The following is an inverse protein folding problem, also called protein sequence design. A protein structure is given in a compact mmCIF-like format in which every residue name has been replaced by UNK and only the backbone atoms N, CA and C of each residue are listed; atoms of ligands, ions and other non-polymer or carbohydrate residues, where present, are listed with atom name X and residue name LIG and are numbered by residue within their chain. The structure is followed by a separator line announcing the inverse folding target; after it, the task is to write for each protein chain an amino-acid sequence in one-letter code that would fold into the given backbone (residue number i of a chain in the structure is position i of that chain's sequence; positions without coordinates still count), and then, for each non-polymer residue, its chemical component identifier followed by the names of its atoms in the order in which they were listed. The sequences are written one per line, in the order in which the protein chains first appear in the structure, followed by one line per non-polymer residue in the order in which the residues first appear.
data_IF_365134556014
#
_entry.id   IF_365134556014
#
_cell.length_a   1.000
_cell.length_b   1.000
_cell.length_c   1.000
_cell.angle_alpha   90.00
_cell.angle_beta   90.00
_cell.angle_gamma   90.00
#
_symmetry.space_group_name_H-M   'P 1'
#
loop_
_entity.id
_entity.type
_entity.pdbx_description
1 polymer ?
#
# COMPACT_ATOMS: atom_id res chain seq x y z
N UNK A 1 -15.29 26.70 -6.44
CA UNK A 1 -14.77 24.63 -6.31
C UNK A 1 -14.31 24.67 -7.23
N UNK A 2 -12.46 23.72 -7.12
CA UNK A 2 -12.24 23.25 -8.50
C UNK A 2 -12.07 21.60 -8.89
N UNK A 3 -12.47 21.40 -10.34
CA UNK A 3 -12.27 20.27 -10.75
C UNK A 3 -11.74 19.97 -11.87
N UNK A 4 -11.41 18.46 -12.44
CA UNK A 4 -10.27 18.51 -12.72
C UNK A 4 -11.03 17.34 -13.74
N UNK A 5 -10.99 17.48 -15.16
CA UNK A 5 -10.99 17.09 -16.44
C UNK A 5 -10.31 16.43 -17.19
N UNK A 6 -10.96 15.52 -18.28
CA UNK A 6 -10.21 15.64 -19.57
C UNK A 6 -10.90 15.64 -20.65
N UNK A 7 -10.38 16.70 -21.38
CA UNK A 7 -10.78 17.12 -22.71
C UNK A 7 -10.23 16.38 -23.82
N UNK A 8 -10.77 15.41 -24.58
CA UNK A 8 -10.59 14.49 -25.65
C UNK A 8 -10.38 15.31 -27.01
N UNK A 9 -9.78 15.34 -28.44
CA UNK A 9 -10.23 16.09 -29.31
C UNK A 9 -8.73 17.12 -29.33
N UNK A 10 -8.19 17.91 -28.97
CA UNK A 10 -7.33 18.95 -28.41
C UNK A 10 -6.11 18.55 -29.32
N UNK A 11 -5.35 18.83 -30.45
CA UNK A 11 -4.25 18.74 -31.19
C UNK A 11 -3.48 19.93 -31.33
N UNK A 12 -3.80 21.04 -30.64
CA UNK A 12 -3.07 22.38 -31.27
C UNK A 12 -3.26 23.14 -30.10
N UNK A 13 -2.68 24.20 -29.62
CA UNK A 13 -3.05 25.34 -28.74
C UNK A 13 -3.87 25.92 -29.45
N UNK A 14 -4.54 26.24 -30.56
CA UNK A 14 -5.72 26.95 -31.29
C UNK A 14 -6.48 26.20 -30.37
N UNK A 15 -6.64 24.60 -29.80
CA UNK A 15 -7.99 23.83 -29.73
C UNK A 15 -7.93 24.28 -28.57
N UNK A 16 -6.95 24.46 -27.55
CA UNK A 16 -7.04 25.04 -26.26
C UNK A 16 -7.33 25.99 -26.41
N UNK A 17 -6.79 27.13 -26.57
CA UNK A 17 -7.58 28.84 -26.54
C UNK A 17 -8.88 28.47 -26.87
N UNK A 18 -9.80 28.07 -27.86
CA UNK A 18 -10.94 27.66 -28.13
C UNK A 18 -11.87 27.27 -27.18
N UNK A 19 -11.53 26.40 -26.64
CA UNK A 19 -11.94 25.75 -25.57
C UNK A 19 -11.61 26.53 -24.12
N UNK A 20 -10.55 27.09 -23.96
CA UNK A 20 -10.78 27.65 -22.56
C UNK A 20 -11.35 28.70 -23.00
N UNK A 21 -11.80 30.10 -23.88
CA UNK A 21 -12.91 30.58 -24.44
C UNK A 21 -14.32 30.46 -24.18
N UNK A 22 -14.85 29.18 -24.77
CA UNK A 22 -16.40 28.67 -24.58
C UNK A 22 -16.36 28.27 -22.71
N UNK A 23 -15.34 27.71 -21.84
CA UNK A 23 -15.49 27.89 -20.70
C UNK A 23 -15.72 29.13 -19.59
N UNK A 24 -14.45 30.05 -20.18
CA UNK A 24 -14.95 31.35 -19.16
C UNK A 24 -15.87 32.81 -19.86
N UNK A 25 -16.30 31.36 -20.68
CA UNK A 25 -17.84 32.75 -21.46
C UNK A 25 -19.28 32.38 -20.61
N UNK A 26 -19.01 31.28 -19.61
CA UNK A 26 -19.85 30.90 -18.46
C UNK A 26 -19.84 31.29 -17.44
N UNK A 27 -20.75 31.99 -16.60
CA UNK A 27 -21.14 32.75 -15.52
C UNK A 27 -21.15 31.96 -14.20
N UNK A 28 -20.83 31.20 -14.19
CA UNK A 28 -19.76 30.43 -12.95
C UNK A 28 -18.96 29.72 -13.35
N UNK A 29 -18.61 30.01 -13.90
CA UNK A 29 -16.71 29.75 -14.29
C UNK A 29 -15.78 30.83 -13.97
N UNK A 30 -14.99 30.93 -13.10
CA UNK A 30 -13.94 31.64 -12.01
C UNK A 30 -12.45 31.88 -13.11
N UNK A 31 -11.83 30.53 -13.39
CA UNK A 31 -11.33 30.23 -14.09
C UNK A 31 -10.75 28.76 -14.92
N UNK A 32 -9.93 28.81 -16.29
CA UNK A 32 -10.17 27.36 -16.97
C UNK A 32 -8.43 27.44 -17.51
N UNK A 33 -7.97 26.26 -17.08
CA UNK A 33 -6.77 25.68 -16.61
C UNK A 33 -6.57 25.12 -17.88
N UNK A 34 -5.60 24.87 -19.11
CA UNK A 34 -6.14 23.79 -20.11
C UNK A 34 -4.21 22.92 -20.64
N UNK A 35 -4.46 22.35 -20.56
CA UNK A 35 -2.86 21.51 -20.91
C UNK A 35 -3.13 20.50 -21.79
N UNK A 36 -2.45 20.09 -22.93
CA UNK A 36 -2.06 18.86 -23.59
C UNK A 36 -1.28 17.84 -22.97
N UNK A 37 -1.71 16.68 -22.93
CA UNK A 37 -2.23 16.48 -24.44
C UNK A 37 -4.45 16.60 -24.29
N UNK A 38 -4.61 16.65 -22.65
CA UNK A 38 -5.85 16.23 -22.92
C UNK A 38 -6.25 16.83 -21.46
N UNK A 39 -5.71 17.48 -20.47
CA UNK A 39 -5.86 17.71 -18.85
C UNK A 39 -6.91 19.54 -18.71
N UNK A 40 -7.48 19.66 -18.02
CA UNK A 40 -8.36 20.33 -18.19
C UNK A 40 -8.38 20.97 -16.56
N UNK A 41 -8.35 21.87 -15.76
CA UNK A 41 -8.65 21.97 -14.39
C UNK A 41 -10.13 23.27 -13.86
N UNK A 42 -10.86 23.60 -13.81
CA UNK A 42 -11.70 24.38 -13.95
C UNK A 42 -12.36 24.53 -12.52
N UNK A 43 -12.08 26.32 -12.64
CA UNK A 43 -12.74 26.73 -11.16
C UNK A 43 -13.69 27.44 -11.01
N UNK A 44 -14.49 26.91 -10.45
CA UNK A 44 -16.31 27.27 -10.79
C UNK A 44 -16.66 28.22 -9.49
N UNK A 45 -18.32 29.09 -9.64
CA UNK A 45 -18.63 29.55 -8.06
C UNK A 45 -19.24 28.27 -8.08
N UNK A 46 -20.17 27.58 -8.92
CA UNK A 46 -21.64 27.00 -8.19
C UNK A 46 -21.08 25.69 -9.41
N UNK A 47 -21.43 24.24 -8.59
CA UNK A 47 -21.03 23.39 -9.43
C UNK A 47 -21.95 23.31 -10.97
N UNK A 48 -21.32 23.31 -11.72
CA UNK A 48 -22.04 23.42 -13.30
C UNK A 48 -21.55 21.70 -13.74
N UNK A 49 -22.97 21.09 -14.12
CA UNK A 49 -22.74 19.56 -14.17
C UNK A 49 -22.23 19.47 -15.55
N UNK A 50 -21.39 18.13 -16.00
CA UNK A 50 -20.62 17.60 -16.92
C UNK A 50 -21.21 17.90 -18.44
N UNK A 51 -22.82 17.62 -18.63
CA UNK A 51 -23.03 17.65 -19.73
C UNK A 51 -23.72 19.41 -20.35
N UNK A 52 -23.97 20.49 -19.16
CA UNK A 52 -23.73 21.62 -19.67
C UNK A 52 -22.38 22.13 -20.29
N UNK A 53 -21.05 21.96 -19.40
CA UNK A 53 -20.20 21.80 -19.44
C UNK A 53 -19.31 21.38 -20.90
N UNK A 54 -19.75 19.95 -22.03
CA UNK A 54 -20.17 19.25 -22.94
C UNK A 54 -20.55 20.32 -23.74
N UNK A 55 -21.59 20.53 -23.46
CA UNK A 55 -22.50 21.75 -24.25
C UNK A 55 -22.06 23.23 -24.50
N UNK A 56 -21.40 23.63 -23.83
CA UNK A 56 -20.21 25.04 -23.94
C UNK A 56 -18.82 24.30 -24.77
N UNK A 57 -18.44 23.71 -24.78
CA UNK A 57 -17.18 23.30 -25.69
C UNK A 57 -17.57 22.72 -27.13
N UNK A 58 -18.67 22.31 -27.17
CA UNK A 58 -19.15 21.45 -28.37
C UNK A 58 -18.95 20.15 -28.68
N UNK A 59 -19.33 19.73 -29.88
CA UNK A 59 -19.54 18.17 -30.54
C UNK A 59 -18.21 17.97 -31.43
N UNK A 60 -17.07 18.64 -30.91
CA UNK A 60 -15.83 18.50 -31.54
C UNK A 60 -14.47 17.89 -30.69
N UNK A 61 -15.03 18.38 -29.72
CA UNK A 61 -14.16 18.06 -28.29
C UNK A 61 -15.24 17.14 -27.52
N UNK A 62 -14.87 15.97 -26.59
CA UNK A 62 -14.93 15.08 -25.32
C UNK A 62 -14.61 15.81 -24.31
N UNK A 63 -15.27 16.09 -23.33
CA UNK A 63 -15.14 16.33 -21.89
C UNK A 63 -15.44 14.91 -21.13
N UNK A 64 -14.68 14.04 -20.06
CA UNK A 64 -14.71 13.70 -18.97
C UNK A 64 -14.45 13.55 -17.71
N UNK A 65 -14.99 13.77 -16.42
CA UNK A 65 -14.06 13.52 -15.49
C UNK A 65 -13.09 13.04 -14.91
N UNK A 66 -12.08 13.58 -15.07
CA UNK A 66 -10.94 12.63 -14.48
C UNK A 66 -11.56 12.40 -12.79
N UNK A 67 -11.41 10.98 -12.23
CA UNK A 67 -11.70 10.15 -11.36
C UNK A 67 -10.70 10.78 -10.09
N UNK A 68 -10.96 12.16 -9.65
CA UNK A 68 -10.22 12.84 -8.93
C UNK A 68 -11.07 14.09 -8.44
N UNK A 69 -11.69 13.90 -7.92
CA UNK A 69 -13.18 14.43 -7.15
C UNK A 69 -14.30 14.49 -7.45
N UNK A 70 -14.77 13.35 -7.95
CA UNK A 70 -16.52 13.69 -7.37
C UNK A 70 -17.32 13.15 -6.20
N UNK A 71 -17.33 13.59 -5.69
CA UNK A 71 -18.35 13.35 -4.60
C UNK A 71 -18.47 14.58 -3.18
N UNK A 72 -19.02 15.72 -3.78
CA UNK A 72 -20.30 15.72 -2.52
C UNK A 72 -22.02 16.25 -2.68
N UNK A 73 -22.51 15.30 -2.80
CA UNK A 73 -23.57 15.14 -2.80
C UNK A 73 -23.96 13.82 -1.60
N UNK A 74 -25.08 14.47 -0.96
CA UNK A 74 -25.69 13.99 0.39
C UNK A 74 -26.03 13.13 -0.66
N UNK A 75 -26.13 12.12 -0.50
CA UNK A 75 -26.37 10.11 0.17
C UNK A 75 -26.31 9.50 1.12
N UNK A 76 -27.34 9.16 1.90
CA UNK A 76 -27.16 8.83 3.26
C UNK A 76 -26.22 7.80 2.68
N UNK A 77 -24.61 7.79 3.56
CA UNK A 77 -23.48 6.81 3.53
C UNK A 77 -24.24 5.85 4.73
N UNK A 78 -24.60 5.26 4.36
CA UNK A 78 -24.08 3.69 5.18
C UNK A 78 -23.01 3.77 4.69
N UNK A 79 -21.50 4.27 5.26
CA UNK A 79 -19.99 4.24 5.71
C UNK A 79 -20.21 2.78 5.92
N UNK A 80 -20.49 1.52 4.85
CA UNK A 80 -19.94 0.57 5.35
C UNK A 80 -18.29 0.91 4.56
N UNK A 81 -17.99 1.27 6.49
CA UNK A 81 -16.54 1.03 6.46
C UNK A 81 -16.13 -0.60 6.24
N UNK A 82 -15.12 -0.20 4.93
CA UNK A 82 -14.80 -1.68 4.44
C UNK A 82 -14.60 -2.41 5.51
N UNK A 83 -15.12 -3.45 5.66
CA UNK A 83 -15.04 -4.25 7.25
C UNK A 83 -13.33 -4.61 6.80
N UNK A 84 -13.33 -4.46 8.25
CA UNK A 84 -11.78 -4.97 8.31
C UNK A 84 -11.08 -6.29 8.12
N UNK A 85 -12.24 -7.04 8.00
CA UNK A 85 -12.03 -8.54 7.47
C UNK A 85 -11.67 -8.40 5.90
N UNK A 86 -12.47 -7.68 5.54
CA UNK A 86 -12.17 -7.72 3.77
C UNK A 86 -11.09 -6.88 3.52
N UNK A 87 -10.62 -6.15 4.19
CA UNK A 87 -9.09 -5.47 4.11
C UNK A 87 -8.36 -6.53 4.01
N UNK A 88 -8.43 -7.08 5.19
CA UNK A 88 -7.33 -8.03 6.13
C UNK A 88 -7.19 -9.55 5.61
N UNK A 89 -8.17 -9.82 4.73
CA UNK A 89 -8.87 -11.24 3.91
C UNK A 89 -7.59 -11.97 3.30
N UNK A 90 -6.51 -11.67 2.56
CA UNK A 90 -5.91 -11.89 2.06
C UNK A 90 -4.38 -12.45 3.25
N UNK A 91 -4.00 -11.62 4.38
CA UNK A 91 -3.46 -11.98 5.20
C UNK A 91 -3.65 -13.04 6.15
N UNK A 92 -5.29 -12.96 6.72
CA UNK A 92 -5.85 -14.01 7.35
C UNK A 92 -5.47 -15.27 6.88
N UNK A 93 -5.96 -15.57 5.40
CA UNK A 93 -5.55 -16.80 4.53
C UNK A 93 -4.50 -16.98 5.00
N UNK A 94 -3.79 -16.26 4.75
CA UNK A 94 -1.78 -16.57 4.86
C UNK A 94 -1.42 -17.10 5.83
N UNK A 95 -2.04 -16.17 7.31
CA UNK A 95 -1.59 -16.68 8.79
C UNK A 95 -2.58 -18.51 9.14
N UNK A 96 -3.85 -18.50 8.32
CA UNK A 96 -4.88 -19.46 8.62
C UNK A 96 -3.80 -20.93 7.87
N UNK A 97 -3.22 -20.98 6.61
CA UNK A 97 -2.65 -21.62 5.73
C UNK A 97 -1.12 -22.17 6.61
N UNK A 98 -0.68 -21.09 7.36
CA UNK A 98 0.90 -21.11 7.72
C UNK A 98 0.70 -22.14 9.32
N UNK A 99 -0.33 -21.50 10.14
CA UNK A 99 -0.87 -22.05 10.84
C UNK A 99 -1.53 -23.72 10.33
N UNK A 100 -1.93 -23.93 9.66
CA UNK A 100 -2.58 -25.50 9.53
C UNK A 100 -1.30 -26.04 8.80
N UNK A 101 -0.85 -25.97 7.68
CA UNK A 101 0.49 -26.73 7.16
C UNK A 101 1.63 -27.00 8.56
N UNK A 102 2.20 -25.79 9.14
CA UNK A 102 2.92 -25.82 10.70
C UNK A 102 2.35 -27.45 11.59
N UNK A 103 1.09 -27.28 11.80
CA UNK A 103 0.38 -27.81 13.00
C UNK A 103 0.54 -29.46 12.13
N UNK A 104 0.57 -29.66 10.98
CA UNK A 104 1.01 -30.85 10.08
C UNK A 104 2.04 -31.25 10.36
N UNK A 105 2.77 -30.44 9.97
CA UNK A 105 4.44 -30.89 9.62
C UNK A 105 4.75 -30.98 10.86
N UNK A 106 4.38 -30.16 12.24
CA UNK A 106 5.01 -30.98 13.44
C UNK A 106 3.89 -31.77 14.30
N UNK A 107 3.25 -32.36 13.49
CA UNK A 107 2.32 -33.45 14.37
C UNK A 107 2.97 -34.93 14.98
N UNK A 108 2.95 -35.11 15.91
CA UNK A 108 4.14 -36.22 16.62
C UNK A 108 5.84 -35.72 17.53
N UNK A 109 5.91 -34.30 16.96
CA UNK A 109 7.02 -33.23 17.27
C UNK A 109 6.63 -32.37 18.75
N UNK A 110 7.64 -31.63 19.41
CA UNK A 110 7.64 -30.95 20.56
C UNK A 110 6.94 -29.75 20.11
N UNK A 111 6.39 -28.92 20.82
CA UNK A 111 5.99 -27.74 20.56
C UNK A 111 6.66 -26.70 19.62
N UNK A 112 7.93 -26.63 19.85
CA UNK A 112 9.04 -25.73 19.76
C UNK A 112 9.43 -26.08 17.96
N UNK A 113 8.87 -27.28 17.72
CA UNK A 113 9.03 -27.82 16.15
C UNK A 113 7.73 -27.03 15.45
N UNK A 114 7.02 -26.56 15.85
CA UNK A 114 5.66 -26.13 15.15
C UNK A 114 6.17 -25.11 15.40
N UNK A 115 6.89 -23.96 16.09
CA UNK A 115 7.07 -22.55 16.08
C UNK A 115 8.14 -22.78 15.30
N UNK A 116 9.44 -23.36 15.22
CA UNK A 116 9.93 -23.26 13.97
C UNK A 116 9.65 -23.07 12.42
N UNK A 117 8.75 -24.06 12.00
CA UNK A 117 7.92 -24.34 10.99
C UNK A 117 6.72 -22.95 10.75
N UNK A 118 6.53 -22.36 11.48
CA UNK A 118 5.49 -21.27 11.75
C UNK A 118 6.31 -20.38 11.69
N UNK A 119 7.44 -19.68 11.79
CA UNK A 119 8.61 -19.01 11.55
C UNK A 119 9.26 -19.34 10.15
N UNK A 120 9.27 -20.16 9.72
CA UNK A 120 9.77 -20.74 8.36
C UNK A 120 9.19 -19.99 7.64
N UNK A 121 7.09 -20.61 7.59
CA UNK A 121 6.45 -20.05 6.75
C UNK A 121 6.28 -18.91 6.38
N UNK A 122 6.34 -18.32 7.59
CA UNK A 122 5.72 -16.85 7.95
C UNK A 122 6.90 -16.08 6.49
N UNK A 123 8.35 -16.25 7.42
CA UNK A 123 9.65 -15.54 6.46
C UNK A 123 9.55 -15.65 5.29
N UNK A 124 9.36 -17.03 4.58
CA UNK A 124 9.45 -17.44 3.21
C UNK A 124 8.27 -16.83 2.74
N UNK A 125 6.95 -16.68 3.14
CA UNK A 125 5.72 -16.43 2.08
C UNK A 125 5.85 -14.82 2.32
N UNK A 126 6.28 -13.94 3.53
CA UNK A 126 6.34 -12.69 2.84
C UNK A 126 7.41 -11.98 2.71
N UNK A 127 8.81 -13.22 2.22
CA UNK A 127 9.33 -12.46 1.77
C UNK A 127 9.10 -12.44 0.20
N UNK A 128 8.24 -13.57 0.07
CA UNK A 128 8.05 -13.93 -1.25
C UNK A 128 6.90 -12.92 -2.14
N UNK A 129 6.26 -12.31 -1.07
CA UNK A 129 5.33 -10.97 -1.59
C UNK A 129 6.05 -10.05 -1.56
N UNK A 130 7.13 -9.73 -0.58
CA UNK A 130 8.23 -8.43 -1.03
C UNK A 130 9.13 -8.17 -2.62
N UNK A 131 9.06 -9.90 -3.06
CA UNK A 131 10.43 -9.83 -3.87
C UNK A 131 8.99 -9.78 -5.34
N UNK A 132 8.02 -10.26 -5.00
CA UNK A 132 6.92 -9.82 -6.19
C UNK A 132 7.28 -8.21 -7.27
N UNK A 133 7.41 -7.26 -5.92
CA UNK A 133 7.61 -5.93 -6.12
C UNK A 133 8.89 -5.23 -5.36
N UNK A 134 9.80 -5.89 -5.35
CA UNK A 134 11.60 -5.43 -4.46
C UNK A 134 11.65 -3.56 -4.93
N UNK A 135 11.49 -2.98 -5.86
CA UNK A 135 11.27 -1.17 -5.99
C UNK A 135 10.42 -0.90 -5.17
N UNK A 136 8.69 -1.36 -5.11
CA UNK A 136 7.97 -0.45 -4.84
C UNK A 136 8.40 -1.08 -2.98
N UNK A 137 8.47 -1.92 -2.96
CA UNK A 137 8.99 -2.45 -1.66
C UNK A 137 10.54 -1.78 -1.18
N UNK A 138 11.12 -1.73 -1.60
CA UNK A 138 12.08 -1.08 -1.11
C UNK A 138 11.91 0.52 -0.90
N UNK A 139 11.21 1.39 -1.91
CA UNK A 139 10.57 2.42 -1.79
C UNK A 139 9.85 2.70 -0.79
N UNK A 140 8.77 1.94 -0.37
CA UNK A 140 7.89 2.43 0.72
C UNK A 140 8.36 1.44 2.42
N UNK A 141 9.15 0.62 2.12
CA UNK A 141 10.21 0.32 3.62
C UNK A 141 11.23 1.21 3.67
N UNK A 142 11.67 2.13 2.82
CA UNK A 142 12.42 3.68 3.28
C UNK A 142 12.08 4.42 3.60
N UNK A 143 10.65 4.48 4.00
CA UNK A 143 9.98 5.46 4.69
C UNK A 143 9.20 5.61 5.87
N UNK A 144 9.96 3.96 6.38
CA UNK A 144 9.41 4.07 7.74
C UNK A 144 10.87 3.08 8.66
N UNK A 145 11.07 2.25 7.89
CA UNK A 145 12.42 1.60 8.51
C UNK A 145 13.50 2.35 9.23
N UNK A 146 14.17 2.26 10.09
CA UNK A 146 15.23 2.97 10.39
C UNK A 146 16.35 3.21 9.75
N UNK A 147 16.70 2.06 9.52
CA UNK A 147 17.93 1.74 8.57
C UNK A 147 18.29 2.00 6.89
N UNK A 148 16.72 1.74 6.49
CA UNK A 148 16.43 1.87 4.78
C UNK A 148 15.93 3.17 5.06
N UNK A 149 15.70 4.05 5.75
CA UNK A 149 15.72 5.57 5.97
C UNK A 149 17.49 5.85 5.78
N UNK A 150 17.81 5.90 5.90
CA UNK A 150 19.79 5.98 5.90
C UNK A 150 20.16 5.15 5.01
N UNK A 151 19.72 4.28 4.53
CA UNK A 151 20.56 4.11 3.14
C UNK A 151 18.86 2.77 2.10
N UNK A 152 19.10 3.48 1.44
CA UNK A 152 17.96 3.01 0.19
C UNK A 152 18.34 0.73 0.20
N UNK A 153 19.44 1.00 -0.02
CA UNK A 153 20.29 -0.23 -0.22
C UNK A 153 19.54 -1.53 0.68
N UNK A 154 19.21 -0.96 2.16
CA UNK A 154 19.38 -1.91 2.84
C UNK A 154 17.79 -2.36 2.47
N UNK A 155 16.96 -1.58 1.61
CA UNK A 155 15.41 -2.10 1.64
C UNK A 155 15.39 -3.29 0.31
N UNK A 156 16.61 -3.29 -0.89
CA UNK A 156 16.72 -4.25 -1.62
C UNK A 156 17.37 -5.38 -0.89
N UNK A 157 17.89 -5.57 0.59
CA UNK A 157 18.59 -6.87 0.84
C UNK A 157 17.61 -7.24 1.77
N UNK A 158 16.60 -6.39 2.17
CA UNK A 158 15.77 -7.15 3.08
C UNK A 158 14.89 -8.36 3.07
N UNK A 159 14.04 -8.29 2.06
CA UNK A 159 13.54 -9.69 1.14
C UNK A 159 14.25 -10.76 1.61
N UNK A 160 15.44 -10.70 1.11
CA UNK A 160 16.71 -11.71 1.31
C UNK A 160 17.24 -12.20 2.36
N UNK A 161 16.86 -11.54 3.85
CA UNK A 161 17.62 -11.79 4.73
C UNK A 161 16.35 -12.52 5.39
N UNK A 162 14.78 -12.09 5.26
CA UNK A 162 13.89 -12.59 5.52
C UNK A 162 13.88 -14.25 4.98
N UNK A 163 14.03 -14.19 3.34
CA UNK A 163 14.22 -15.55 2.76
C UNK A 163 15.32 -16.47 3.73
N UNK A 164 16.55 -15.79 4.03
CA UNK A 164 17.49 -16.56 4.52
C UNK A 164 17.22 -17.44 5.92
N UNK A 165 16.40 -16.17 6.77
CA UNK A 165 16.04 -16.13 8.14
C UNK A 165 14.82 -17.84 7.88
N UNK A 166 14.22 -17.30 7.04
CA UNK A 166 12.91 -18.68 6.76
C UNK A 166 13.09 -19.86 6.09
N UNK A 167 14.67 -20.14 5.32
CA UNK A 167 15.32 -21.17 5.63
C UNK A 167 15.76 -21.51 6.24
N UNK A 168 16.29 -21.11 7.03
CA UNK A 168 17.36 -21.18 8.13
C UNK A 168 15.82 -22.29 9.32
N UNK A 169 14.92 -21.37 9.50
CA UNK A 169 13.90 -22.02 10.42
C UNK A 169 13.79 -23.52 9.95
N UNK A 170 13.39 -23.29 8.27
CA UNK A 170 12.68 -24.62 8.01
C UNK A 170 14.11 -25.83 7.89
N UNK A 171 15.02 -25.33 8.14
CA UNK A 171 16.33 -26.47 7.63
C UNK A 171 16.58 -27.10 8.96
N UNK A 172 16.25 -25.87 10.43
CA UNK A 172 17.21 -26.43 11.61
C UNK A 172 18.19 -25.52 11.44
N UNK A 173 18.71 -24.75 10.68
CA UNK A 173 20.23 -24.47 10.83
C UNK A 173 20.31 -23.71 12.48
N UNK A 174 21.09 -24.08 12.97
CA UNK A 174 21.53 -23.39 14.30
C UNK A 174 20.48 -22.79 14.69
N UNK A 175 19.47 -23.07 15.48
CA UNK A 175 18.55 -22.36 16.58
C UNK A 175 19.15 -21.62 17.28
N UNK A 176 19.71 -21.05 17.83
CA UNK A 176 20.65 -20.10 18.51
C UNK A 176 21.10 -18.82 17.69
N UNK A 177 21.68 -19.19 16.90
CA UNK A 177 22.38 -17.70 15.94
C UNK A 177 20.55 -17.47 15.28
N UNK A 178 20.29 -18.38 14.67
CA UNK A 178 18.69 -17.73 13.97
C UNK A 178 17.60 -17.72 14.88
N UNK A 179 17.61 -17.37 16.06
CA UNK A 179 16.16 -17.07 16.71
C UNK A 179 17.01 -15.83 17.21
N UNK A 180 18.35 -15.66 17.26
CA UNK A 180 19.45 -14.28 18.10
C UNK A 180 19.00 -13.04 16.29
N UNK A 181 19.55 -13.47 15.65
CA UNK A 181 18.65 -12.87 14.49
C UNK A 181 17.75 -12.18 14.02
N UNK A 182 17.08 -13.31 14.22
CA UNK A 182 15.36 -13.61 14.02
C UNK A 182 15.27 -12.19 14.65
N UNK A 183 15.15 -11.97 16.45
CA UNK A 183 15.02 -10.71 17.10
C UNK A 183 15.56 -9.40 17.27
N UNK A 184 16.53 -9.69 16.73
CA UNK A 184 17.79 -8.39 16.13
C UNK A 184 16.72 -7.97 14.77
N UNK A 185 16.53 -8.43 14.16
CA UNK A 185 16.47 -8.14 11.98
C UNK A 185 14.86 -7.58 12.53
N UNK A 186 13.72 -8.64 13.48
CA UNK A 186 12.61 -8.17 13.53
C UNK A 186 11.94 -6.60 14.76
N UNK A 187 13.13 -7.10 15.87
CA UNK A 187 13.18 -6.16 16.54
C UNK A 187 13.57 -4.43 16.47
N UNK A 188 14.07 -4.82 15.60
CA UNK A 188 14.61 -3.27 15.41
C UNK A 188 13.92 -2.55 13.69
N UNK A 189 12.82 -3.72 12.75
CA UNK A 189 11.77 -3.50 12.43
C UNK A 189 10.79 -2.99 12.77
N UNK A 190 10.44 -3.64 13.76
CA UNK A 190 9.40 -3.14 14.63
C UNK A 190 9.69 -1.36 15.54
N UNK A 191 10.32 -1.55 16.02
CA UNK A 191 10.95 0.20 15.99
C UNK A 191 10.51 1.27 15.26
N UNK A 192 11.02 0.77 14.01
CA UNK A 192 10.74 1.71 12.69
C UNK A 192 9.32 1.67 12.84
N UNK A 193 8.54 0.36 12.67
CA UNK A 193 7.14 0.57 11.82
C UNK A 193 5.83 1.42 13.63
N UNK A 194 6.63 0.93 14.55
CA UNK A 194 5.99 1.94 15.51
C UNK A 194 6.02 3.13 15.67
N UNK A 195 7.48 3.56 15.54
CA UNK A 195 7.32 4.98 14.97
C UNK A 195 6.40 5.78 13.83
N UNK A 196 6.68 5.24 12.87
CA UNK A 196 5.66 5.78 11.78
C UNK A 196 4.22 5.62 11.97
N UNK A 197 3.91 4.74 13.27
CA UNK A 197 2.62 4.43 13.54
C UNK A 197 1.97 5.87 14.22
N UNK A 198 2.92 5.94 14.99
CA UNK A 198 2.81 6.73 16.32
C UNK A 198 2.75 8.57 15.52
N UNK A 199 3.85 8.02 14.69
CA UNK A 199 4.01 9.91 13.67
C UNK A 199 2.82 10.18 12.92
N UNK A 200 1.31 9.63 12.36
CA UNK A 200 0.33 9.63 11.86
C UNK A 200 0.50 10.35 10.57
N UNK A 201 2.29 9.81 9.91
CA UNK A 201 2.59 9.74 8.61
C UNK A 201 1.59 9.06 7.26
N UNK A 202 0.83 9.88 7.14
CA UNK A 202 -0.24 9.49 5.34
C UNK A 202 0.67 8.71 4.56
N UNK A 203 1.82 7.89 4.31
CA UNK A 203 2.64 7.64 3.39
C UNK A 203 2.07 6.42 2.71
N UNK A 204 1.58 6.57 1.43
CA UNK A 204 1.07 5.28 0.58
C UNK A 204 2.19 4.38 0.78
N UNK A 205 1.44 3.21 1.17
CA UNK A 205 2.82 1.79 1.22
C UNK A 205 2.76 1.40 0.02
N UNK A 206 3.81 0.89 -0.97
CA UNK A 206 4.13 0.30 -2.33
C UNK A 206 4.05 -1.42 -2.32
N UNK A 207 4.93 -1.70 -0.84
CA UNK A 207 4.83 -2.78 -0.36
C UNK A 207 3.87 -4.03 -0.74
N UNK A 208 2.58 -3.47 -0.40
CA UNK A 208 1.54 -4.83 -0.53
C UNK A 208 0.61 -3.67 -1.14
N UNK A 209 0.70 -2.11 -1.57
CA UNK A 209 0.00 -1.34 -2.30
C UNK A 209 -0.29 -1.57 -3.44
N UNK A 210 0.68 -2.12 -4.45
CA UNK A 210 0.49 -2.54 -5.87
C UNK A 210 -0.19 -3.39 -6.26
N UNK A 211 -0.61 -4.66 -5.31
CA UNK A 211 -0.94 -5.88 -5.48
C UNK A 211 -2.73 -5.93 -4.96
N UNK A 212 -2.37 -5.49 -2.89
CA UNK A 212 -3.41 -5.95 -2.66
C UNK A 212 -4.07 -5.07 -1.72
N UNK A 213 -3.32 -3.48 -2.03
CA UNK A 213 -3.84 -2.08 -1.21
C UNK A 213 -4.05 -2.14 0.17
N UNK A 214 -3.33 -2.86 0.96
CA UNK A 214 -2.96 -3.08 2.49
C UNK A 214 -2.36 -1.81 3.23
N UNK A 215 -3.12 -0.82 3.80
CA UNK A 215 -2.61 0.24 4.20
C UNK A 215 -1.19 -0.73 5.89
N UNK A 216 0.15 -0.04 5.55
CA UNK A 216 0.83 -0.39 7.18
C UNK A 216 -0.21 -0.10 7.78
N UNK A 217 -0.07 -1.28 8.84
CA UNK A 217 -1.77 -1.42 10.02
C UNK A 217 -0.70 -2.15 11.17
N UNK A 218 -1.76 -1.51 12.26
CA UNK A 218 -1.40 -2.14 13.56
C UNK A 218 -0.99 -3.77 13.82
N UNK A 219 -1.72 -4.65 12.30
CA UNK A 219 -1.44 -5.73 12.34
C UNK A 219 -0.17 -6.41 12.28
N UNK A 220 0.75 -5.67 11.28
CA UNK A 220 2.50 -5.89 11.19
C UNK A 220 2.93 -5.57 12.36
N UNK A 221 3.06 -4.99 13.22
CA UNK A 221 3.45 -4.52 14.57
C UNK A 221 2.96 -5.95 15.55
N UNK A 222 2.15 -6.43 15.54
CA UNK A 222 1.81 -7.67 15.97
C UNK A 222 2.73 -8.82 15.90
N UNK A 223 2.19 -8.83 14.39
CA UNK A 223 3.02 -9.82 13.14
C UNK A 223 4.21 -9.83 13.44
N UNK A 224 5.04 -8.90 14.00
CA UNK A 224 6.74 -8.42 14.34
C UNK A 224 6.97 -8.77 15.49
N UNK A 225 5.96 -8.39 16.65
CA UNK A 225 6.41 -8.84 17.88
C UNK A 225 5.92 -9.81 18.34
N UNK A 226 5.00 -11.28 17.39
CA UNK A 226 4.71 -12.01 17.73
C UNK A 226 6.01 -13.22 17.36
N UNK A 227 6.56 -12.64 16.26
CA UNK A 227 7.78 -13.57 15.41
C UNK A 227 8.77 -13.06 16.63
N UNK A 228 9.02 -11.90 16.96
CA UNK A 228 10.48 -12.01 18.34
C UNK A 228 9.97 -12.59 19.65
N UNK A 229 8.69 -12.19 19.86
CA UNK A 229 8.29 -13.32 21.29
C UNK A 229 8.58 -14.87 21.35
N UNK A 230 8.29 -15.27 19.59
CA UNK A 230 8.48 -17.12 19.04
C UNK A 230 9.91 -16.76 19.54
N UNK A 231 10.91 -16.41 18.74
CA UNK A 231 12.54 -16.24 18.89
C UNK A 231 12.82 -16.51 19.63
N UNK A 232 12.35 -15.93 20.61
CA UNK A 232 12.93 -15.55 22.30
C UNK A 232 12.35 -16.60 23.60
N UNK A 233 11.03 -16.96 23.23
CA UNK A 233 11.22 -18.34 23.77
C UNK A 233 11.67 -19.53 23.85
N UNK A 234 11.92 -19.79 22.47
CA UNK A 234 12.94 -20.68 21.68
C UNK A 234 14.16 -20.79 21.80
N UNK A 235 14.39 -19.36 22.56
CA UNK A 235 16.22 -19.14 23.04
C UNK A 235 16.00 -19.83 24.41
N UNK A 236 15.02 -19.17 25.02
CA UNK A 236 14.59 -19.87 26.80
C UNK A 236 14.04 -21.19 27.25
N UNK A 237 13.77 -21.41 26.45
CA UNK A 237 13.10 -23.02 26.47
C UNK A 237 13.81 -24.45 25.74
#
# INVERSE_FOLDING_TARGET
MTHSYQISGMTCNGCVAKVKDALLRMPDVLSADISLPDQATIEMQKHISLPTLQQAIGAKYTITETASMAHHMDMPTDDVEKSWIATYKPLLIVFAFITGVSAIAAHGHPFMHWMGYFMAGFFLVFSFFKMLDISAFADSYSSYDLLAKKWRGYGFIYPFIELALGIAYLTGFDPFITNIATIVVMGFSSIGVIQSLVNKRKIQCACLGAVFNLPMSTVTVVEDLLMVAMAAIMLAL
#
